data_IF_402760636264
#
_entry.id   IF_402760636264
#
_cell.length_a   1.000
_cell.length_b   1.000
_cell.length_c   1.000
_cell.angle_alpha   90.00
_cell.angle_beta   90.00
_cell.angle_gamma   90.00
#
_symmetry.space_group_name_H-M   'P 1'
#
loop_
_entity.id
_entity.type
_entity.pdbx_description
1 polymer ?
#
# COMPACT_ATOMS: atom_id res chain seq x y z
N UNK A 1 -13.70 -10.03 -10.14
CA UNK A 1 -12.47 -9.92 -10.75
C UNK A 1 -11.57 -9.88 -10.25
N UNK A 2 -10.91 -9.83 -8.85
CA UNK A 2 -10.03 -9.48 -7.87
C UNK A 2 -9.23 -11.07 -7.56
N UNK A 3 -9.95 -12.20 -6.55
CA UNK A 3 -10.08 -12.93 -6.80
C UNK A 3 -9.46 -14.38 -8.00
N UNK A 4 -10.56 -13.75 -9.51
CA UNK A 4 -9.30 -14.15 -10.16
C UNK A 4 -8.46 -14.11 -11.14
N UNK A 5 -7.83 -12.62 -10.76
CA UNK A 5 -6.83 -12.24 -10.83
C UNK A 5 -5.82 -12.97 -9.98
N UNK A 6 -6.19 -12.57 -9.08
CA UNK A 6 -5.10 -13.52 -7.71
C UNK A 6 -5.12 -14.80 -7.99
N UNK A 7 -5.49 -15.64 -8.21
CA UNK A 7 -5.31 -17.26 -8.89
C UNK A 7 -4.91 -17.42 -9.99
N UNK A 8 -4.87 -16.36 -10.92
CA UNK A 8 -4.13 -16.50 -12.16
C UNK A 8 -3.02 -16.07 -12.32
N UNK A 9 -2.70 -15.14 -11.66
CA UNK A 9 -1.07 -14.61 -10.81
C UNK A 9 -0.62 -15.58 -10.53
N UNK A 10 -1.26 -16.25 -9.52
CA UNK A 10 -0.23 -17.31 -8.26
C UNK A 10 -0.24 -18.31 -9.36
N UNK A 11 -1.29 -18.96 -10.45
CA UNK A 11 -0.22 -19.60 -11.02
C UNK A 11 0.39 -19.66 -12.17
N UNK A 12 0.69 -17.92 -12.76
CA UNK A 12 1.86 -17.64 -13.19
C UNK A 12 1.24 -16.71 -14.91
N UNK A 13 -0.35 -17.21 -15.02
CA UNK A 13 -0.79 -16.73 -16.07
C UNK A 13 -1.02 -15.28 -16.19
N UNK A 14 -0.73 -14.35 -15.16
CA UNK A 14 -1.30 -13.18 -15.38
C UNK A 14 -0.41 -12.44 -14.34
N UNK A 15 -0.07 -11.14 -14.54
CA UNK A 15 0.46 -9.88 -13.77
C UNK A 15 -0.83 -9.85 -12.27
N UNK A 16 -0.14 -9.47 -10.94
CA UNK A 16 -1.24 -9.32 -10.06
C UNK A 16 -1.59 -7.82 -10.02
N UNK A 17 -3.13 -7.52 -9.85
CA UNK A 17 -3.57 -6.21 -9.90
C UNK A 17 -3.22 -5.23 -8.79
N UNK A 18 -3.41 -5.92 -7.64
CA UNK A 18 -2.61 -5.64 -6.58
C UNK A 18 -1.47 -6.06 -5.49
N UNK A 19 -0.34 -5.41 -6.41
CA UNK A 19 1.12 -5.93 -5.80
C UNK A 19 1.10 -5.43 -4.19
N UNK A 20 2.34 -6.40 -3.66
CA UNK A 20 2.25 -5.94 -2.29
C UNK A 20 3.24 -4.61 -1.94
N UNK A 21 3.70 -4.18 -3.13
CA UNK A 21 4.38 -2.85 -2.61
C UNK A 21 3.20 -1.71 -2.33
N UNK A 22 2.46 -1.40 -3.65
CA UNK A 22 1.39 -0.82 -3.60
C UNK A 22 0.26 -0.81 -2.39
N UNK A 23 0.47 -2.01 -2.33
CA UNK A 23 -0.58 -2.27 -0.37
C UNK A 23 0.02 -1.74 0.81
N UNK A 24 1.70 -1.63 0.68
CA UNK A 24 2.45 -1.37 2.04
C UNK A 24 2.27 0.30 1.64
N UNK A 25 2.81 0.94 0.39
CA UNK A 25 2.82 2.34 0.35
C UNK A 25 1.10 2.55 1.22
N UNK A 26 0.12 2.46 0.37
CA UNK A 26 -1.18 2.62 1.10
C UNK A 26 -1.32 2.24 2.73
N UNK A 27 -0.90 0.89 3.17
CA UNK A 27 -0.68 0.96 4.66
C UNK A 27 -0.13 2.09 5.42
N UNK A 28 1.38 2.17 5.33
CA UNK A 28 1.94 3.51 5.73
C UNK A 28 1.44 4.78 5.95
N UNK A 29 0.60 5.08 4.21
CA UNK A 29 -0.38 6.68 4.68
C UNK A 29 -1.03 6.58 5.46
N UNK A 30 -1.68 5.54 5.80
CA UNK A 30 -3.22 5.00 7.06
C UNK A 30 -2.58 5.35 8.11
N UNK A 31 -1.50 4.98 8.59
CA UNK A 31 -0.99 4.58 9.64
C UNK A 31 -0.29 6.37 9.90
N UNK A 32 0.52 6.89 9.26
CA UNK A 32 0.63 8.35 9.34
C UNK A 32 -0.19 9.46 9.17
N UNK A 33 -1.45 9.15 8.76
CA UNK A 33 -2.51 10.22 8.68
C UNK A 33 -2.85 10.16 10.24
N UNK A 34 -3.68 8.25 10.64
CA UNK A 34 -3.74 9.10 12.38
C UNK A 34 -2.80 9.37 12.98
N UNK A 35 -1.48 9.52 12.34
CA UNK A 35 -0.67 10.00 13.60
C UNK A 35 -0.87 12.00 13.31
N UNK A 36 -1.20 12.10 12.25
CA UNK A 36 -1.20 13.29 11.61
C UNK A 36 -2.16 14.07 12.71
N UNK A 37 -3.67 12.77 12.46
CA UNK A 37 -4.88 13.43 13.10
C UNK A 37 -4.80 13.82 14.76
N UNK A 38 -4.01 12.80 15.04
CA UNK A 38 -4.14 12.70 16.69
C UNK A 38 -2.51 14.19 17.21
N UNK A 39 -2.12 14.45 16.36
CA UNK A 39 -0.97 15.58 16.46
C UNK A 39 -2.15 16.51 15.99
N UNK A 40 -3.13 17.36 15.48
CA UNK A 40 -3.49 17.97 15.14
C UNK A 40 -2.77 18.92 13.52
N UNK A 41 -1.57 17.80 12.96
CA UNK A 41 -0.94 18.92 12.64
C UNK A 41 -0.21 18.17 10.78
N UNK A 42 0.08 19.04 9.66
CA UNK A 42 0.49 18.34 8.70
C UNK A 42 1.63 17.50 9.07
N UNK A 43 1.65 16.20 8.02
CA UNK A 43 3.29 16.05 8.60
C UNK A 43 2.84 15.50 6.87
N UNK A 44 4.34 15.90 6.28
CA UNK A 44 4.76 15.65 4.90
C UNK A 44 5.60 14.13 5.02
N UNK A 45 5.14 13.04 3.98
CA UNK A 45 5.43 11.95 3.03
C UNK A 45 6.53 12.29 2.02
N UNK A 46 7.74 11.55 2.48
CA UNK A 46 8.92 11.23 1.74
C UNK A 46 9.05 9.90 1.29
N UNK A 47 10.02 10.14 -0.22
CA UNK A 47 10.00 8.73 -1.08
C UNK A 47 10.67 7.64 0.36
N UNK A 48 11.62 7.83 1.44
CA UNK A 48 12.13 7.58 2.30
C UNK A 48 10.97 6.94 3.05
N UNK A 49 10.02 7.38 3.76
CA UNK A 49 9.24 7.03 4.84
C UNK A 49 8.35 5.75 4.01
N UNK A 50 8.49 5.43 2.73
CA UNK A 50 7.91 4.00 2.18
C UNK A 50 8.80 2.72 1.82
N UNK A 51 10.16 2.89 2.60
CA UNK A 51 11.14 2.02 2.31
C UNK A 51 11.48 1.08 3.61
N UNK A 52 11.41 -0.14 3.45
CA UNK A 52 11.61 -1.14 4.84
C UNK A 52 13.21 -1.13 4.98
#
# INVERSE_FOLDING_TARGET
PHLVNFFESVRGNQTLNCPGEIGYETAVMVLKVNEAIAAARKIELKPEDFKV
#
